data_IF_462287472866
#
_entry.id   IF_462287472866
#
_cell.length_a   1.000
_cell.length_b   1.000
_cell.length_c   1.000
_cell.angle_alpha   90.00
_cell.angle_beta   90.00
_cell.angle_gamma   90.00
#
_symmetry.space_group_name_H-M   'P 1'
#
loop_
_entity.id
_entity.type
_entity.pdbx_description
1 polymer ?
#
# COMPACT_ATOMS: atom_id res chain seq x y z
N UNK A 1 -10.64 -9.52 48.21
CA UNK A 1 -11.08 -10.29 47.25
C UNK A 1 -10.04 -9.27 45.89
N UNK A 2 -8.64 -10.83 45.79
CA UNK A 2 -7.53 -9.86 45.51
C UNK A 2 -6.66 -11.01 44.77
N UNK A 3 -7.30 -12.24 43.70
CA UNK A 3 -6.16 -12.84 42.72
C UNK A 3 -6.84 -12.55 41.54
N UNK A 4 -6.05 -12.49 40.72
CA UNK A 4 -6.12 -12.63 38.84
C UNK A 4 -6.08 -11.18 37.80
N UNK A 5 -5.12 -10.41 38.85
CA UNK A 5 -4.87 -8.80 38.00
C UNK A 5 -3.10 -9.18 37.00
N UNK A 6 -2.74 -10.10 37.34
CA UNK A 6 -1.78 -10.54 36.15
C UNK A 6 -1.88 -11.13 35.14
N UNK A 7 -3.31 -12.00 35.49
CA UNK A 7 -3.65 -12.91 33.55
C UNK A 7 -4.75 -12.00 33.10
N UNK A 8 -5.61 -10.91 33.66
CA UNK A 8 -6.29 -9.86 32.69
C UNK A 8 -5.10 -8.80 32.51
N UNK A 9 -4.04 -8.90 32.74
CA UNK A 9 -2.76 -7.68 32.17
C UNK A 9 -2.51 -8.04 31.15
N UNK A 10 -1.91 -9.94 31.00
CA UNK A 10 -1.92 -10.16 29.83
C UNK A 10 -2.52 -10.39 28.53
N UNK A 11 -4.08 -10.65 28.57
CA UNK A 11 -5.16 -10.81 27.90
C UNK A 11 -5.75 -9.55 27.44
N UNK A 12 -5.06 -7.99 28.06
CA UNK A 12 -5.36 -6.88 28.11
C UNK A 12 -4.39 -6.67 26.43
N UNK A 13 -3.03 -6.84 26.68
CA UNK A 13 -1.91 -6.63 25.86
C UNK A 13 -2.61 -7.34 24.76
N UNK A 14 -2.45 -8.49 25.00
CA UNK A 14 -2.60 -9.26 23.83
C UNK A 14 -4.28 -8.83 23.06
N UNK A 15 -5.49 -8.12 23.40
CA UNK A 15 -6.50 -7.95 22.96
C UNK A 15 -5.78 -6.22 22.48
N UNK A 16 -5.50 -5.84 22.61
CA UNK A 16 -4.59 -4.80 21.83
C UNK A 16 -3.91 -4.73 21.04
N UNK A 17 -2.91 -5.64 20.71
CA UNK A 17 -1.98 -6.41 19.75
C UNK A 17 -2.82 -6.70 19.00
N UNK A 18 -3.85 -7.89 18.99
CA UNK A 18 -4.75 -8.16 18.18
C UNK A 18 -5.47 -7.23 16.97
N UNK A 19 -6.17 -6.09 17.81
CA UNK A 19 -6.19 -4.70 17.01
C UNK A 19 -5.38 -4.22 16.35
N UNK A 20 -4.49 -3.99 16.88
CA UNK A 20 -3.27 -3.21 16.07
C UNK A 20 -2.67 -3.93 15.08
N UNK A 21 -2.86 -5.31 15.30
CA UNK A 21 -2.83 -6.24 13.84
C UNK A 21 -3.53 -6.08 12.73
N UNK A 22 -5.28 -6.05 13.31
CA UNK A 22 -6.27 -5.75 12.01
C UNK A 22 -6.13 -4.42 11.39
N UNK A 23 -5.87 -3.40 12.04
CA UNK A 23 -5.53 -2.26 11.63
C UNK A 23 -4.25 -2.31 10.45
N UNK A 24 -3.36 -3.04 10.84
CA UNK A 24 -2.30 -2.81 10.01
C UNK A 24 -2.71 -3.51 8.77
N UNK A 25 -3.31 -4.76 9.30
CA UNK A 25 -3.31 -5.58 7.90
C UNK A 25 -4.39 -4.91 6.97
N UNK A 26 -5.31 -4.10 7.58
CA UNK A 26 -6.17 -3.64 6.48
C UNK A 26 -5.84 -2.25 5.80
N UNK A 27 -5.11 -1.58 5.78
CA UNK A 27 -3.70 -0.61 5.73
C UNK A 27 -2.49 -1.57 5.02
N UNK A 28 -2.21 -2.47 5.22
CA UNK A 28 -1.19 -3.24 4.17
C UNK A 28 -1.93 -3.45 3.11
N UNK A 29 -3.37 -4.41 3.06
CA UNK A 29 -4.42 -4.56 1.83
C UNK A 29 -4.77 -3.56 1.42
N UNK A 30 -4.91 -2.33 1.69
CA UNK A 30 -5.15 -1.10 0.75
C UNK A 30 -3.72 -0.83 0.13
N UNK A 31 -2.71 -0.94 0.51
CA UNK A 31 -1.35 -0.60 -0.13
C UNK A 31 -0.80 -0.95 -0.94
N UNK A 32 -1.40 -2.90 -1.10
CA UNK A 32 -0.89 -3.54 -2.08
C UNK A 32 -1.91 -4.38 -2.75
N UNK A 33 -3.23 -4.14 -2.57
CA UNK A 33 -4.33 -4.20 -3.57
C UNK A 33 -3.88 -5.02 -4.99
N UNK A 34 -3.45 -5.92 -5.26
CA UNK A 34 -3.15 -6.23 -6.59
C UNK A 34 -4.09 -6.40 -7.76
N UNK A 35 -5.03 -6.28 -7.02
CA UNK A 35 -6.88 -6.50 -7.84
C UNK A 35 -6.61 -4.87 -8.91
N UNK A 36 -6.91 -6.16 -9.93
CA UNK A 36 -6.51 -4.75 -11.21
C UNK A 36 -7.92 -3.55 -11.62
N UNK A 37 -8.97 -3.88 -11.21
CA UNK A 37 -9.98 -2.89 -10.98
C UNK A 37 -9.76 -1.87 -9.69
N UNK A 38 -9.04 -2.55 -8.77
CA UNK A 38 -8.72 -1.64 -7.76
C UNK A 38 -7.21 -1.38 -7.19
N UNK A 39 -6.30 -1.00 -7.66
CA UNK A 39 -5.02 -1.14 -7.82
C UNK A 39 -4.62 -0.05 -6.37
N UNK A 40 -3.67 -0.88 -5.85
CA UNK A 40 -3.05 -0.43 -4.24
C UNK A 40 -2.63 0.72 -4.65
N UNK A 41 -2.64 1.87 -3.53
CA UNK A 41 -2.01 3.20 -3.45
C UNK A 41 -0.51 2.93 -4.53
N UNK A 42 0.40 2.07 -3.89
CA UNK A 42 1.94 1.85 -4.28
C UNK A 42 1.73 1.81 -5.66
N UNK A 43 0.82 0.59 -6.48
CA UNK A 43 0.75 0.28 -7.64
C UNK A 43 0.12 1.33 -8.68
N UNK A 44 -0.95 1.85 -8.25
CA UNK A 44 -1.46 3.45 -8.95
C UNK A 44 0.17 4.20 -8.98
N UNK A 45 0.21 4.46 -8.26
CA UNK A 45 1.79 5.63 -8.48
C UNK A 45 2.81 4.91 -8.76
N UNK A 46 3.51 3.82 -8.82
CA UNK A 46 4.13 3.46 -9.96
C UNK A 46 3.44 3.01 -11.27
N UNK A 47 2.74 2.81 -11.70
CA UNK A 47 1.75 2.59 -13.28
C UNK A 47 1.36 4.09 -13.47
N UNK A 48 1.55 5.24 -12.43
CA UNK A 48 1.53 6.96 -12.61
C UNK A 48 3.10 7.42 -13.15
N UNK A 49 4.08 6.95 -12.73
CA UNK A 49 5.46 6.98 -12.61
C UNK A 49 6.02 6.58 -13.88
N UNK A 50 5.55 5.04 -13.97
CA UNK A 50 6.03 4.13 -15.43
C UNK A 50 5.35 4.95 -16.93
N UNK A 51 3.89 5.64 -16.77
CA UNK A 51 3.13 6.57 -18.01
C UNK A 51 3.90 7.36 -18.13
N UNK A 52 4.01 8.44 -16.95
CA UNK A 52 4.87 9.65 -17.31
C UNK A 52 6.07 9.81 -17.88
N UNK A 53 6.70 8.40 -17.56
CA UNK A 53 8.32 7.90 -18.46
C UNK A 53 8.25 7.59 -19.26
N UNK A 54 7.12 6.90 -20.11
CA UNK A 54 6.43 6.42 -21.52
C UNK A 54 5.75 7.23 -22.34
N UNK A 55 5.49 8.13 -21.85
CA UNK A 55 4.69 9.32 -22.63
C UNK A 55 5.86 10.37 -22.49
N UNK A 56 7.46 10.19 -22.18
CA UNK A 56 8.08 11.31 -22.74
C UNK A 56 8.67 10.34 -24.29
N UNK A 57 7.75 11.02 -25.22
CA UNK A 57 7.88 10.36 -26.55
C UNK A 57 9.21 11.26 -26.78
N UNK A 58 10.07 9.93 -27.48
CA UNK A 58 11.32 10.57 -28.42
C UNK A 58 10.79 11.76 -29.24
N UNK A 59 11.77 13.05 -29.08
CA UNK A 59 10.95 13.90 -29.71
C UNK A 59 10.66 13.42 -31.49
N UNK A 60 9.83 14.02 -32.09
CA UNK A 60 9.49 13.88 -33.39
C UNK A 60 10.47 13.77 -34.48
N UNK A 61 12.05 14.28 -34.44
CA UNK A 61 12.59 14.73 -35.24
C UNK A 61 13.60 13.22 -35.21
N UNK A 62 13.21 11.57 -35.38
CA UNK A 62 13.13 10.66 -36.28
C UNK A 62 13.01 10.48 -37.88
N UNK A 63 12.32 11.58 -37.99
CA UNK A 63 12.33 11.30 -39.29
C UNK A 63 12.77 12.32 -39.98
N UNK A 64 14.05 12.07 -41.00
CA UNK A 64 15.20 13.04 -41.70
C UNK A 64 14.97 13.77 -42.30
N UNK A 65 13.27 14.95 -42.53
CA UNK A 65 12.72 15.82 -42.52
C UNK A 65 12.26 16.63 -41.66
N UNK A 66 12.91 16.71 -40.09
CA UNK A 66 12.13 17.70 -39.25
C UNK A 66 13.09 19.11 -39.98
N UNK A 67 12.16 19.96 -40.11
CA UNK A 67 12.21 21.52 -40.71
C UNK A 67 12.16 22.57 -39.46
#
# INVERSE_FOLDING_TARGET
>A
MSFNQRGQLVVEYVLLLSMAAIVAAIVVSKLGSRNPDEPGAIIKGWSAIIKSVGDDKADSCFNPNCR
#
